data_IF_630581390100
#
_entry.id   IF_630581390100
#
_cell.length_a   1.000
_cell.length_b   1.000
_cell.length_c   1.000
_cell.angle_alpha   90.00
_cell.angle_beta   90.00
_cell.angle_gamma   90.00
#
_symmetry.space_group_name_H-M   'P 1'
#
loop_
_entity.id
_entity.type
_entity.pdbx_description
1 polymer ?
#
# COMPACT_ATOMS: atom_id res chain seq x y z
N UNK A 1 -15.10 -4.18 -3.97
CA UNK A 1 -14.74 -2.81 -3.34
C UNK A 1 -15.12 -2.75 -2.28
N UNK A 2 -16.40 -2.95 -1.54
CA UNK A 2 -16.80 -3.11 -0.08
C UNK A 2 -16.42 -3.92 0.61
N UNK A 3 -15.67 -5.27 0.07
CA UNK A 3 -15.01 -6.50 0.57
C UNK A 3 -13.42 -6.14 1.68
N UNK A 4 -12.83 -4.51 1.11
CA UNK A 4 -12.20 -4.18 2.20
C UNK A 4 -12.78 -3.71 3.21
N UNK A 5 -13.80 -3.75 3.49
CA UNK A 5 -14.75 -3.12 4.77
C UNK A 5 -14.23 -4.00 6.16
N UNK A 6 -14.20 -5.72 5.61
CA UNK A 6 -13.63 -6.37 7.06
C UNK A 6 -11.97 -6.12 7.28
N UNK A 7 -11.40 -6.23 6.33
CA UNK A 7 -9.79 -5.85 7.04
C UNK A 7 -9.59 -4.59 7.39
N UNK A 8 -10.63 -3.74 6.72
CA UNK A 8 -9.79 -1.97 7.06
C UNK A 8 -10.76 -2.07 8.58
N UNK A 9 -11.59 -3.04 8.74
CA UNK A 9 -12.34 -2.82 10.53
C UNK A 9 -13.17 -1.49 10.56
N UNK A 10 -13.65 -1.45 9.27
CA UNK A 10 -14.85 -0.16 8.85
C UNK A 10 -15.49 -0.75 8.23
N UNK A 11 -17.05 0.28 7.88
CA UNK A 11 -17.90 0.06 7.28
C UNK A 11 -17.53 0.47 5.37
N UNK A 12 -18.35 -0.32 5.51
CA UNK A 12 -18.01 -0.20 3.73
C UNK A 12 -18.21 1.27 2.84
N UNK A 13 -19.48 2.53 3.54
CA UNK A 13 -19.05 3.36 3.53
C UNK A 13 -17.79 4.17 3.43
N UNK A 14 -17.40 4.32 4.52
CA UNK A 14 -15.72 4.37 5.19
C UNK A 14 -14.95 3.99 3.46
N UNK A 15 -15.14 3.01 3.50
CA UNK A 15 -14.47 2.58 1.83
C UNK A 15 -14.81 2.95 0.92
N UNK A 16 -15.95 3.21 0.20
CA UNK A 16 -16.21 4.09 -0.67
C UNK A 16 -15.92 5.46 -0.63
N UNK A 17 -15.79 5.91 0.71
CA UNK A 17 -15.84 7.30 0.72
C UNK A 17 -13.89 7.81 0.48
N UNK A 18 -13.62 6.79 1.02
CA UNK A 18 -11.75 7.05 0.79
C UNK A 18 -11.28 6.45 0.03
N UNK A 19 -12.36 6.00 -1.35
CA UNK A 19 -11.71 5.68 -3.01
C UNK A 19 -11.95 6.87 -3.40
N UNK A 20 -13.63 7.45 -3.34
CA UNK A 20 -13.64 8.93 -4.11
C UNK A 20 -13.48 10.18 -3.12
N UNK A 21 -12.44 10.19 -2.63
CA UNK A 21 -12.35 11.08 -1.59
C UNK A 21 -10.35 12.13 -1.78
N UNK A 22 -10.31 10.63 -2.85
CA UNK A 22 -8.70 10.93 -3.46
C UNK A 22 -7.59 10.72 -1.88
N UNK A 23 -8.20 10.33 -0.75
CA UNK A 23 -7.35 9.89 0.16
C UNK A 23 -6.18 9.05 0.39
N UNK A 24 -4.82 9.34 0.29
CA UNK A 24 -4.51 8.62 0.74
C UNK A 24 -4.46 7.85 1.55
N UNK A 25 -4.28 6.42 0.97
CA UNK A 25 -4.29 5.19 1.96
C UNK A 25 -2.99 5.07 2.93
N UNK A 26 -3.70 4.72 4.37
CA UNK A 26 -2.38 4.69 5.39
C UNK A 26 -1.82 3.19 5.33
N UNK A 27 -0.61 2.87 5.91
CA UNK A 27 0.55 1.82 5.60
C UNK A 27 -0.68 0.44 6.19
N UNK A 28 -1.28 0.77 7.41
CA UNK A 28 -2.55 -0.36 7.46
C UNK A 28 -3.35 -0.91 6.76
N UNK A 29 -3.83 0.47 6.15
CA UNK A 29 -4.69 -0.31 4.80
C UNK A 29 -4.24 -1.27 3.41
N UNK A 30 -3.28 -0.35 3.14
CA UNK A 30 -2.20 -1.49 2.30
C UNK A 30 -2.03 -2.54 2.81
N UNK A 31 -1.19 -2.60 3.50
CA UNK A 31 -1.06 -4.10 4.42
C UNK A 31 -2.09 -5.50 4.67
N UNK A 32 -3.10 -4.59 5.06
CA UNK A 32 -4.77 -5.27 5.35
C UNK A 32 -5.15 -5.68 3.45
N UNK A 33 -5.09 -4.88 2.71
CA UNK A 33 -5.22 -5.14 1.02
C UNK A 33 -4.26 -6.12 0.78
N UNK A 34 -3.20 -6.18 1.19
CA UNK A 34 -2.30 -7.19 0.40
C UNK A 34 -2.19 -8.40 0.87
N UNK A 35 -3.02 -8.62 2.33
CA UNK A 35 -3.41 -9.91 3.10
C UNK A 35 -4.14 -10.26 2.70
N UNK A 36 -5.42 -9.38 2.55
CA UNK A 36 -6.98 -10.13 2.13
C UNK A 36 -6.71 -10.62 0.42
N UNK A 37 -5.96 -10.03 -0.28
CA UNK A 37 -6.26 -10.26 -1.93
C UNK A 37 -4.93 -11.13 -1.99
N UNK A 38 -4.33 -11.61 -0.89
CA UNK A 38 -3.46 -12.75 -1.24
C UNK A 38 -1.96 -12.42 -2.26
N UNK A 39 -1.63 -11.33 -2.64
CA UNK A 39 -1.19 -11.12 -3.37
C UNK A 39 0.70 -11.21 -2.96
N UNK A 40 1.08 -11.59 -4.15
CA UNK A 40 2.86 -12.32 -4.06
C UNK A 40 3.54 -11.10 -3.87
N UNK A 41 4.60 -11.10 -3.53
CA UNK A 41 6.07 -10.09 -3.37
C UNK A 41 6.14 -8.78 -4.04
N UNK A 42 5.52 -9.51 -5.59
CA UNK A 42 5.88 -8.09 -6.07
C UNK A 42 4.87 -7.82 -6.52
N UNK A 43 3.51 -8.17 -6.49
CA UNK A 43 2.39 -7.23 -6.33
C UNK A 43 2.34 -6.17 -5.20
N UNK A 44 2.50 -7.02 -4.61
CA UNK A 44 2.70 -6.28 -2.89
C UNK A 44 3.71 -4.86 -2.48
N UNK A 45 4.91 -4.77 -3.19
CA UNK A 45 6.17 -4.04 -3.58
C UNK A 45 5.38 -2.86 -3.96
N UNK A 46 4.74 -3.49 -5.24
CA UNK A 46 4.36 -2.16 -6.35
C UNK A 46 3.19 -1.69 -5.66
N UNK A 47 2.08 -2.33 -5.14
CA UNK A 47 0.90 -1.58 -4.36
C UNK A 47 1.69 -0.73 -3.09
N UNK A 48 2.48 -1.22 -2.33
CA UNK A 48 3.36 -0.13 -1.34
C UNK A 48 4.08 1.23 -1.62
N UNK A 49 4.83 0.88 -2.59
CA UNK A 49 5.66 1.92 -3.68
C UNK A 49 4.34 2.92 -4.49
N UNK A 50 3.39 2.38 -4.48
CA UNK A 50 1.83 3.43 -5.16
C UNK A 50 1.52 4.07 -4.18
N UNK A 51 0.99 3.16 -2.95
CA UNK A 51 0.65 3.63 -1.59
C UNK A 51 1.16 4.93 -1.15
N UNK A 52 2.86 4.73 -1.55
CA UNK A 52 3.86 5.96 -0.35
C UNK A 52 3.76 6.78 -1.52
N UNK A 53 3.83 7.05 -3.03
CA UNK A 53 4.04 8.23 -3.82
C UNK A 53 2.50 9.34 -3.84
N UNK A 54 1.58 8.65 -3.34
CA UNK A 54 0.51 9.05 -3.64
C UNK A 54 -0.12 10.25 -2.33
N UNK A 55 0.58 10.23 -1.58
CA UNK A 55 0.94 11.12 -0.59
C UNK A 55 1.78 12.07 -0.71
N UNK A 56 2.96 11.92 -1.28
CA UNK A 56 4.11 12.30 -1.41
C UNK A 56 5.02 12.25 -0.38
N UNK A 57 5.10 10.98 0.36
CA UNK A 57 6.06 10.23 1.05
C UNK A 57 7.43 10.31 0.17
N UNK A 58 8.58 10.94 1.47
CA UNK A 58 9.73 10.67 0.90
C UNK A 58 10.51 9.32 0.67
N UNK A 59 10.37 8.42 -0.02
CA UNK A 59 10.73 7.51 -0.28
C UNK A 59 12.22 7.20 -0.18
N UNK A 60 13.02 7.19 0.40
CA UNK A 60 14.69 6.92 1.16
C UNK A 60 15.35 6.02 -0.30
N UNK A 61 15.29 6.23 -1.33
CA UNK A 61 15.79 5.83 -2.42
C UNK A 61 17.00 5.04 -2.18
N UNK A 62 18.13 5.41 -1.44
CA UNK A 62 19.29 4.54 -0.74
C UNK A 62 18.85 2.82 -0.55
N UNK A 63 17.82 2.29 -0.09
CA UNK A 63 17.05 1.17 0.20
C UNK A 63 16.72 0.60 -1.52
N UNK A 64 16.10 1.61 -2.36
CA UNK A 64 15.64 1.08 -3.80
C UNK A 64 17.13 0.57 -4.63
N UNK A 65 18.13 1.11 -4.31
CA UNK A 65 19.50 0.83 -5.40
C UNK A 65 20.92 0.55 -5.18
N UNK A 66 20.59 -0.19 -3.28
CA UNK A 66 21.92 -0.84 -2.81
C UNK A 66 21.19 -2.37 -3.64
N UNK A 67 22.27 -2.35 -4.57
CA UNK A 67 22.92 -3.62 -5.38
C UNK A 67 23.13 -4.66 -4.09
N UNK A 68 22.82 -5.64 -3.80
CA UNK A 68 23.00 -7.11 -3.06
C UNK A 68 24.59 -7.72 -3.42
N UNK A 69 24.75 -7.20 -4.51
CA UNK A 69 26.22 -7.27 -4.81
C UNK A 69 27.37 -6.34 -4.90
N UNK A 70 26.86 -5.09 -4.67
CA UNK A 70 27.92 -3.66 -3.97
C UNK A 70 28.38 -4.43 -3.02
N UNK A 71 29.61 -5.42 -2.85
CA UNK A 71 30.04 -5.66 -1.89
C UNK A 71 31.55 -5.84 -1.94
N UNK A 72 32.49 -4.86 -2.26
CA UNK A 72 33.99 -5.02 -2.17
C UNK A 72 34.62 -5.74 -1.05
#
# INVERSE_FOLDING_TARGET
>A
MHDLAEPWQCCKQNVYDRFCSACALAPGHIEAAITFLRLDEFDAAELRLLGAREPGWAIDTKYLLEDPNARD
#
